data_IF_552045389403
#
_entry.id   IF_552045389403
#
_cell.length_a   1.000
_cell.length_b   1.000
_cell.length_c   1.000
_cell.angle_alpha   90.00
_cell.angle_beta   90.00
_cell.angle_gamma   90.00
#
_symmetry.space_group_name_H-M   'P 1'
#
loop_
_entity.id
_entity.type
_entity.pdbx_description
1 polymer ?
#
# COMPACT_ATOMS: atom_id res chain seq x y z
N UNK A 1 8.45 4.36 -42.76
CA UNK A 1 8.75 2.84 -42.37
C UNK A 1 9.37 3.61 -40.94
N UNK A 2 8.92 3.88 -40.09
CA UNK A 2 9.95 4.15 -39.16
C UNK A 2 9.07 4.58 -37.92
N UNK A 3 8.89 3.81 -37.20
CA UNK A 3 7.64 3.97 -36.19
C UNK A 3 7.43 2.49 -34.60
N UNK A 4 8.08 1.90 -34.95
CA UNK A 4 8.39 0.45 -34.10
C UNK A 4 9.52 0.39 -32.89
N UNK A 5 10.52 0.89 -33.16
CA UNK A 5 11.54 1.12 -32.37
C UNK A 5 11.63 2.07 -31.00
N UNK A 6 10.94 3.02 -31.07
CA UNK A 6 10.65 3.65 -29.87
C UNK A 6 10.27 3.79 -28.77
N UNK A 7 8.84 2.60 -28.84
CA UNK A 7 7.80 1.74 -27.97
C UNK A 7 8.80 1.10 -27.14
N UNK A 8 9.78 0.04 -27.77
CA UNK A 8 10.63 -0.84 -26.78
C UNK A 8 10.98 -0.61 -25.92
N UNK A 9 12.27 0.56 -26.30
CA UNK A 9 13.12 0.77 -25.65
C UNK A 9 12.32 1.81 -24.11
N UNK A 10 11.63 2.10 -23.94
CA UNK A 10 10.96 2.92 -22.88
C UNK A 10 9.72 2.06 -22.27
N UNK A 11 9.64 1.14 -22.96
CA UNK A 11 8.89 0.16 -22.17
C UNK A 11 9.81 -1.16 -21.08
N UNK A 12 10.87 -1.27 -21.80
CA UNK A 12 11.73 -2.11 -21.09
C UNK A 12 12.76 -1.32 -19.27
N UNK A 13 12.77 0.12 -19.69
CA UNK A 13 13.03 1.61 -18.51
C UNK A 13 11.83 1.20 -17.90
N UNK A 14 10.86 1.27 -17.83
CA UNK A 14 9.75 1.22 -16.82
C UNK A 14 9.58 0.42 -16.39
N UNK A 15 10.09 -1.06 -17.11
CA UNK A 15 9.94 -2.20 -16.14
C UNK A 15 11.16 -2.63 -14.88
N UNK A 16 11.38 -1.86 -15.76
CA UNK A 16 13.09 -1.87 -14.41
C UNK A 16 13.23 -1.02 -13.01
N UNK A 17 12.23 -0.18 -13.82
CA UNK A 17 12.17 0.47 -12.58
C UNK A 17 10.98 0.43 -11.29
N UNK A 18 9.95 -0.32 -12.24
CA UNK A 18 8.99 -0.92 -11.29
C UNK A 18 9.93 -2.54 -10.36
N UNK A 19 10.75 -2.93 -11.21
CA UNK A 19 10.76 -4.26 -10.16
C UNK A 19 11.98 -3.68 -8.97
N UNK A 20 12.55 -2.66 -9.30
CA UNK A 20 13.32 -2.05 -8.15
C UNK A 20 12.59 -1.14 -7.26
N UNK A 21 11.26 -1.13 -7.75
CA UNK A 21 10.55 -0.44 -6.21
C UNK A 21 10.33 -1.54 -4.96
N UNK A 22 10.18 -0.78 -3.84
CA UNK A 22 10.20 -1.89 -2.89
C UNK A 22 8.15 -1.90 -2.43
N UNK A 23 7.77 -1.56 -3.56
CA UNK A 23 6.08 -1.64 -3.56
C UNK A 23 5.69 -2.80 -4.69
N UNK A 24 4.57 -3.94 -3.71
CA UNK A 24 4.40 -4.29 -5.33
C UNK A 24 3.21 -3.88 -6.16
N UNK A 25 3.20 -4.20 -7.62
CA UNK A 25 2.77 -3.97 -7.96
C UNK A 25 2.24 -4.97 -9.10
N UNK A 26 0.68 -4.98 -9.32
CA UNK A 26 0.36 -6.14 -10.10
C UNK A 26 -0.35 -5.29 -10.92
N UNK A 27 -0.43 -5.64 -12.58
CA UNK A 27 -1.39 -5.07 -13.42
C UNK A 27 -2.39 -6.36 -13.68
N UNK A 28 -3.65 -5.50 -13.99
CA UNK A 28 -4.61 -6.63 -14.51
C UNK A 28 -5.55 -5.98 -15.46
N UNK A 29 -5.69 -7.29 -16.54
CA UNK A 29 -6.49 -6.44 -17.49
C UNK A 29 -8.18 -6.95 -17.17
N UNK A 30 -9.18 -5.96 -18.26
CA UNK A 30 -10.45 -5.47 -17.99
C UNK A 30 -11.17 -7.00 -17.50
N UNK A 31 -10.38 -8.07 -17.53
CA UNK A 31 -11.08 -9.37 -17.50
C UNK A 31 -10.45 -9.80 -15.83
N UNK A 32 -9.65 -9.37 -15.04
CA UNK A 32 -8.87 -9.34 -13.50
C UNK A 32 -7.87 -10.03 -13.80
N UNK A 33 -7.56 -10.47 -15.45
CA UNK A 33 -6.03 -11.38 -15.55
C UNK A 33 -5.09 -10.61 -15.07
N UNK A 34 -3.87 -11.77 -14.19
CA UNK A 34 -2.42 -10.71 -13.89
C UNK A 34 -1.79 -10.74 -15.44
N UNK A 35 -1.98 -9.45 -16.19
CA UNK A 35 -0.70 -9.05 -17.51
C UNK A 35 0.42 -8.73 -17.11
N UNK A 36 1.01 -8.03 -15.32
CA UNK A 36 2.15 -7.78 -15.51
C UNK A 36 2.30 -8.06 -13.57
N UNK A 37 3.72 -8.14 -13.42
CA UNK A 37 3.39 -8.64 -11.84
C UNK A 37 5.01 -8.40 -11.29
N UNK A 38 5.47 -7.57 -10.99
CA UNK A 38 6.73 -6.98 -10.59
C UNK A 38 7.32 -8.30 -9.83
N UNK A 39 8.79 -7.75 -9.28
CA UNK A 39 9.63 -9.27 -8.46
C UNK A 39 8.76 -8.79 -7.25
N UNK A 40 8.97 -8.02 -5.94
CA UNK A 40 8.47 -7.06 -4.91
C UNK A 40 6.88 -8.01 -4.79
N UNK A 41 5.80 -7.52 -6.08
CA UNK A 41 4.96 -8.26 -5.42
C UNK A 41 4.17 -10.26 -5.89
N UNK A 42 5.35 -10.53 -6.58
CA UNK A 42 5.51 -12.08 -6.94
C UNK A 42 6.02 -12.59 -5.78
N UNK A 43 6.66 -12.19 -4.79
CA UNK A 43 7.35 -12.61 -3.78
C UNK A 43 6.30 -12.39 -2.73
N UNK A 44 5.20 -11.62 -2.64
CA UNK A 44 4.70 -11.18 -1.43
C UNK A 44 3.12 -12.01 -1.50
N UNK A 45 2.48 -12.10 -3.04
CA UNK A 45 1.19 -12.53 -3.29
C UNK A 45 1.58 -14.01 -4.28
N UNK A 46 2.78 -14.60 -4.59
CA UNK A 46 2.55 -15.47 -5.38
C UNK A 46 1.87 -15.21 -6.68
N UNK A 47 1.12 -15.78 -6.80
CA UNK A 47 0.16 -16.36 -8.41
C UNK A 47 -1.46 -15.59 -7.66
N UNK A 48 -1.70 -15.43 -6.56
CA UNK A 48 -2.91 -14.85 -5.49
C UNK A 48 -3.06 -13.33 -6.01
N UNK A 49 -4.20 -12.92 -6.03
CA UNK A 49 -4.37 -11.43 -5.44
C UNK A 49 -4.86 -11.20 -4.29
N UNK A 50 -4.30 -9.81 -3.81
CA UNK A 50 -4.55 -9.22 -2.68
C UNK A 50 -5.96 -8.50 -2.30
N UNK A 51 -6.63 -9.49 -2.88
CA UNK A 51 -8.11 -8.43 -2.81
C UNK A 51 -9.31 -9.64 -3.26
N UNK A 52 -10.28 -9.25 -2.61
CA UNK A 52 -11.83 -9.91 -3.19
C UNK A 52 -12.18 -9.92 -4.29
N UNK A 53 -12.77 -10.95 -4.55
CA UNK A 53 -13.73 -10.75 -6.02
C UNK A 53 -14.83 -9.68 -5.83
N UNK A 54 -14.86 -9.12 -4.83
CA UNK A 54 -16.18 -8.03 -4.90
C UNK A 54 -15.24 -6.61 -4.67
N UNK A 55 -14.20 -6.78 -4.12
CA UNK A 55 -13.00 -5.71 -4.52
C UNK A 55 -12.54 -5.62 -5.72
N UNK A 56 -12.38 -6.55 -6.50
CA UNK A 56 -11.94 -6.72 -8.17
C UNK A 56 -12.98 -5.96 -9.29
N UNK A 57 -14.34 -6.74 -8.39
CA UNK A 57 -15.13 -6.08 -9.42
C UNK A 57 -15.57 -3.91 -9.21
N UNK A 58 -15.33 -4.06 -7.93
CA UNK A 58 -15.66 -2.82 -7.91
C UNK A 58 -14.47 -1.77 -8.60
N UNK A 59 -13.20 -2.22 -8.49
CA UNK A 59 -11.83 -1.86 -9.31
C UNK A 59 -11.95 -1.67 -11.03
N UNK A 60 -12.48 -3.00 -11.43
CA UNK A 60 -13.06 -2.98 -13.15
C UNK A 60 -14.16 -2.52 -13.94
N UNK A 61 -15.33 -2.94 -12.98
CA UNK A 61 -16.45 -2.74 -13.78
C UNK A 61 -17.22 -1.37 -13.06
N UNK A 62 -17.05 -0.78 -11.83
CA UNK A 62 -17.14 0.19 -11.59
C UNK A 62 -16.17 1.38 -11.63
N UNK A 63 -14.87 0.90 -12.20
CA UNK A 63 -14.00 1.80 -11.89
C UNK A 63 -13.81 2.95 -10.80
N UNK A 64 -13.84 2.43 -10.10
CA UNK A 64 -13.74 2.74 -8.62
C UNK A 64 -12.63 2.08 -8.16
N UNK A 65 -11.97 3.89 -7.72
CA UNK A 65 -10.27 3.28 -6.82
C UNK A 65 -10.73 2.53 -5.42
N UNK A 66 -9.75 1.55 -4.89
CA UNK A 66 -9.75 0.74 -3.52
C UNK A 66 -8.76 1.66 -2.88
N UNK A 67 -8.48 2.45 -1.53
CA UNK A 67 -7.67 2.79 -0.78
C UNK A 67 -7.63 1.95 0.70
N UNK A 68 -6.34 1.43 1.10
CA UNK A 68 -5.93 1.11 2.11
C UNK A 68 -6.84 0.03 2.26
N UNK A 69 -7.16 -0.83 1.08
CA UNK A 69 -7.62 -2.57 1.95
C UNK A 69 -6.03 -3.22 2.42
N UNK A 70 -6.48 -3.17 3.43
CA UNK A 70 -5.40 -4.32 4.38
C UNK A 70 -5.52 -5.87 4.37
N UNK A 71 -4.44 -5.96 3.67
CA UNK A 71 -4.07 -6.82 3.74
C UNK A 71 -3.04 -7.63 4.41
N UNK A 72 -3.24 -8.76 5.35
CA UNK A 72 -2.88 -9.44 6.18
C UNK A 72 -2.35 -11.28 5.82
N UNK A 73 -1.55 -11.15 5.22
CA UNK A 73 -1.29 -12.77 5.50
C UNK A 73 -0.06 -12.49 6.48
N UNK A 74 -0.18 -14.11 7.29
CA UNK A 74 0.29 -14.59 8.55
C UNK A 74 0.50 -13.66 9.87
N UNK A 75 1.24 -12.53 9.70
CA UNK A 75 2.13 -11.11 10.60
C UNK A 75 2.60 -10.23 9.99
N UNK A 76 2.56 -10.01 8.91
CA UNK A 76 2.73 -9.11 8.09
C UNK A 76 1.68 -7.51 7.86
N UNK A 77 1.41 -6.59 7.84
CA UNK A 77 0.50 -5.87 7.41
C UNK A 77 0.58 -4.61 6.09
N UNK A 78 -0.41 -4.82 5.33
CA UNK A 78 0.03 -4.50 4.16
C UNK A 78 -0.85 -4.07 3.44
N UNK A 79 -1.18 -2.36 3.12
CA UNK A 79 -2.06 -1.98 2.12
C UNK A 79 -1.99 -1.82 1.00
N UNK A 80 -3.11 -2.36 -0.03
CA UNK A 80 -3.84 -2.77 -1.03
C UNK A 80 -4.03 -1.31 -1.55
N UNK A 81 -3.40 -0.70 -2.55
CA UNK A 81 -4.40 0.68 -3.12
C UNK A 81 -4.68 0.21 -4.87
N UNK A 82 -5.95 0.04 -5.01
CA UNK A 82 -6.42 -0.38 -6.79
C UNK A 82 -6.91 0.66 -6.92
N UNK A 83 -5.98 1.42 -8.06
CA UNK A 83 -5.92 2.08 -9.16
C UNK A 83 -6.96 1.43 -10.88
N UNK A 84 -8.29 2.24 -10.88
CA UNK A 84 -8.53 1.76 -12.14
C UNK A 84 -7.54 1.93 -13.98
N UNK A 85 -7.54 1.83 -14.52
CA UNK A 85 -6.60 2.47 -15.86
C UNK A 85 -7.53 1.41 -17.14
N UNK A 86 -7.54 2.71 -18.07
CA UNK A 86 -8.59 2.42 -19.08
C UNK A 86 -8.82 1.10 -19.61
N UNK A 87 -7.50 0.04 -19.79
CA UNK A 87 -7.89 -1.18 -20.34
C UNK A 87 -7.96 -2.38 -18.97
N UNK A 88 -7.51 -2.03 -17.55
CA UNK A 88 -7.95 -2.90 -16.74
C UNK A 88 -7.68 -2.23 -15.54
N UNK A 89 -7.07 -3.01 -14.76
CA UNK A 89 -6.03 -1.80 -13.09
C UNK A 89 -5.30 -2.45 -13.12
N UNK A 90 -4.56 -1.56 -11.73
CA UNK A 90 -3.61 -2.10 -11.17
C UNK A 90 -3.65 -2.03 -9.34
N UNK A 91 -3.07 -3.04 -8.83
CA UNK A 91 -3.06 -3.08 -7.52
C UNK A 91 -1.43 -2.76 -7.21
N UNK A 92 -1.22 -2.06 -6.13
CA UNK A 92 0.13 -1.09 -5.59
C UNK A 92 0.07 -2.18 -4.23
N UNK A 93 0.72 -2.70 -3.19
CA UNK A 93 0.50 -3.26 -2.43
C UNK A 93 2.28 -3.11 -1.49
N UNK A 94 1.68 -2.00 -0.25
CA UNK A 94 2.76 -1.29 0.71
C UNK A 94 2.60 -1.94 1.76
N UNK A 95 3.99 -2.97 2.25
CA UNK A 95 3.87 -3.14 3.64
C UNK A 95 4.75 -1.90 4.38
N UNK A 96 3.11 -1.72 4.97
CA UNK A 96 3.23 -1.11 5.86
C UNK A 96 3.41 -1.38 7.51
N UNK A 97 4.03 -2.08 7.97
CA UNK A 97 4.30 -3.23 8.91
C UNK A 97 4.88 -1.88 9.96
N UNK A 98 6.05 -1.64 9.54
CA UNK A 98 6.91 -0.46 10.11
C UNK A 98 5.81 0.88 10.91
N UNK A 99 5.25 1.43 10.30
CA UNK A 99 4.79 2.37 10.08
C UNK A 99 3.60 2.23 11.34
N UNK A 100 2.56 0.92 11.32
CA UNK A 100 1.81 0.42 12.43
C UNK A 100 1.84 -0.13 13.49
N UNK A 101 3.55 -0.27 13.57
CA UNK A 101 4.38 -0.30 14.85
C UNK A 101 4.84 0.58 15.20
N UNK A 102 5.13 1.58 14.54
CA UNK A 102 5.55 2.69 15.01
C UNK A 102 4.73 3.67 15.88
N UNK A 103 3.42 3.46 15.07
CA UNK A 103 1.76 4.53 15.72
C UNK A 103 1.14 3.52 17.26
N UNK A 104 1.60 2.33 16.61
CA UNK A 104 0.93 1.47 18.18
C UNK A 104 2.18 1.83 19.33
N UNK A 105 3.29 2.00 19.19
CA UNK A 105 4.40 2.65 20.39
C UNK A 105 3.78 3.53 20.55
N UNK A 106 3.32 4.47 19.85
CA UNK A 106 3.07 5.96 19.61
C UNK A 106 1.98 5.86 20.98
N UNK A 107 0.53 5.14 20.17
CA UNK A 107 -0.74 5.15 21.12
C UNK A 107 -0.27 4.48 22.29
N UNK A 108 0.52 3.45 22.39
CA UNK A 108 1.16 2.78 23.86
C UNK A 108 1.62 3.73 24.73
N UNK A 109 2.53 4.79 24.31
CA UNK A 109 3.39 5.68 24.97
C UNK A 109 2.15 7.03 25.58
N UNK A 110 1.03 7.41 24.60
CA UNK A 110 0.13 8.82 24.87
C UNK A 110 -0.58 7.66 26.22
N UNK A 111 -1.00 6.73 26.00
CA UNK A 111 -2.05 5.79 26.70
C UNK A 111 -1.21 5.79 28.36
N UNK A 112 0.20 5.61 28.26
CA UNK A 112 0.77 5.24 29.59
C UNK A 112 0.92 6.60 30.00
N UNK A 113 1.21 8.04 29.16
CA UNK A 113 1.14 8.92 29.91
C UNK A 113 0.14 9.93 29.90
N UNK A 114 -1.46 9.05 29.72
CA UNK A 114 -2.25 9.32 30.27
C UNK A 114 -3.23 8.76 31.52
N UNK A 115 -2.66 7.68 31.61
CA UNK A 115 -2.72 6.97 33.20
C UNK A 115 -1.82 7.40 34.07
N UNK A 116 -0.64 7.70 33.73
CA UNK A 116 0.25 8.49 34.64
C UNK A 116 -0.53 9.81 35.27
N UNK A 117 -0.98 10.89 33.98
CA UNK A 117 -1.50 11.54 34.30
C UNK A 117 -3.29 11.98 35.28
N UNK A 118 -3.70 10.54 35.03
CA UNK A 118 -5.03 10.58 35.42
C UNK A 118 -4.66 9.99 37.18
N UNK A 119 -3.00 9.68 37.47
CA UNK A 119 -3.47 9.21 38.82
C UNK A 119 -2.30 10.58 39.98
N UNK A 120 -2.30 11.37 39.09
CA UNK A 120 -0.97 12.44 40.02
C UNK A 120 -2.14 13.53 40.90
N UNK A 121 -2.65 13.17 41.90
CA UNK A 121 -2.91 14.25 42.94
C UNK A 121 -2.13 15.27 42.50
N UNK A 122 -1.51 15.79 41.23
CA UNK A 122 -0.66 16.98 41.33
C UNK A 122 -0.72 17.72 40.20
N UNK A 123 -1.17 18.93 39.69
CA UNK A 123 -1.24 19.37 38.65
C UNK A 123 0.14 19.69 38.11
N UNK A 124 0.11 18.94 36.70
CA UNK A 124 1.38 19.59 35.62
C UNK A 124 1.13 20.81 35.11
N UNK A 125 1.80 22.26 35.69
CA UNK A 125 1.45 23.29 34.80
C UNK A 125 2.70 23.42 34.04
N UNK A 126 2.67 23.00 32.62
CA UNK A 126 3.65 23.38 31.53
C UNK A 126 4.00 24.98 31.56
N UNK A 127 5.31 25.46 32.27
CA UNK A 127 5.64 26.59 32.04
C UNK A 127 6.24 26.56 30.20
N UNK A 128 5.65 27.35 29.29
CA UNK A 128 6.23 28.05 28.49
C UNK A 128 7.27 29.17 28.18
N UNK A 129 8.53 28.81 28.51
CA UNK A 129 9.32 30.14 28.52
C UNK A 129 9.49 31.00 27.19
N UNK A 130 8.75 32.03 27.49
CA UNK A 130 8.82 32.97 26.27
C UNK A 130 10.32 33.52 26.52
N UNK A 131 11.27 33.63 25.38
CA UNK A 131 12.37 34.21 25.02
C UNK A 131 12.21 35.13 23.46
#
# INVERSE_FOLDING_TARGET
>A
MEGDADTSASAESHKAILDNLPVGVIALDASGTIVYQNQTARSLTGDTLPVSHEQLAMLLEQRQRLTSVHWQPDSHSYTVDGIPLPGGAALLIRDVSEQVEARRALEQRMEQFRLLTEHAPTGVAILRDMT
#
